data_IF_749360977623
#
_entry.id   IF_749360977623
#
_cell.length_a   1.000
_cell.length_b   1.000
_cell.length_c   1.000
_cell.angle_alpha   90.00
_cell.angle_beta   90.00
_cell.angle_gamma   90.00
#
_symmetry.space_group_name_H-M   'P 1'
#
loop_
_entity.id
_entity.type
_entity.pdbx_description
1 polymer ?
#
# COMPACT_ATOMS: atom_id res chain seq x y z
N UNK A 1 14.34 -8.42 -15.31
CA UNK A 1 13.68 -7.27 -16.16
C UNK A 1 13.49 -6.00 -15.80
N UNK A 2 14.22 -4.73 -16.09
CA UNK A 2 13.74 -3.39 -15.48
C UNK A 2 14.01 -2.60 -17.03
N UNK A 3 12.69 -3.55 -17.89
CA UNK A 3 12.86 -2.80 -19.27
C UNK A 3 12.03 -1.65 -19.00
N UNK A 4 11.86 -0.56 -18.28
CA UNK A 4 10.91 0.42 -18.95
C UNK A 4 11.92 1.56 -18.70
N UNK A 5 13.55 1.18 -17.77
CA UNK A 5 14.46 2.20 -17.34
C UNK A 5 14.25 2.10 -15.95
N UNK A 6 15.15 2.86 -15.40
CA UNK A 6 15.66 2.76 -14.13
C UNK A 6 14.62 3.85 -12.93
N UNK A 7 13.91 4.58 -13.89
CA UNK A 7 12.90 6.20 -13.07
C UNK A 7 12.00 5.79 -13.20
N UNK A 8 11.39 4.85 -14.18
CA UNK A 8 10.18 4.27 -14.30
C UNK A 8 9.81 3.39 -14.21
N UNK A 9 10.38 1.63 -13.67
CA UNK A 9 10.15 0.74 -13.59
C UNK A 9 8.83 -0.01 -13.29
N UNK A 10 8.48 0.75 -12.23
CA UNK A 10 7.00 0.89 -11.44
C UNK A 10 5.67 1.11 -11.80
N UNK A 11 6.54 1.82 -12.81
CA UNK A 11 4.95 2.51 -13.24
C UNK A 11 4.73 1.43 -14.75
N UNK A 12 3.30 0.55 -14.67
CA UNK A 12 2.97 -0.07 -15.55
C UNK A 12 2.43 1.70 -16.56
N UNK A 13 2.43 1.27 -17.80
CA UNK A 13 2.32 1.64 -19.36
C UNK A 13 1.77 0.82 -20.34
N UNK A 14 0.56 1.50 -21.40
CA UNK A 14 0.45 0.72 -22.75
C UNK A 14 2.01 0.17 -23.56
N UNK A 15 2.36 -0.75 -23.60
CA UNK A 15 3.65 -1.25 -24.77
C UNK A 15 4.88 -1.29 -23.62
N UNK A 16 4.35 -1.16 -22.26
CA UNK A 16 5.98 -1.49 -21.48
C UNK A 16 5.37 -1.66 -20.21
N UNK A 17 5.74 -3.25 -20.05
CA UNK A 17 6.03 -4.20 -18.27
C UNK A 17 6.72 -3.45 -17.86
N UNK A 18 6.02 -2.90 -16.60
CA UNK A 18 7.14 -2.66 -15.04
C UNK A 18 6.96 -3.99 -14.37
N UNK A 19 7.34 -3.92 -13.37
CA UNK A 19 7.65 -4.78 -12.14
C UNK A 19 6.29 -4.58 -11.98
N UNK A 20 5.61 -5.64 -11.45
CA UNK A 20 4.24 -5.87 -10.93
C UNK A 20 4.43 -6.61 -9.43
N UNK A 21 3.42 -6.22 -8.68
CA UNK A 21 3.19 -7.03 -7.36
C UNK A 21 1.60 -7.15 -6.78
N UNK A 22 1.52 -8.45 -6.77
CA UNK A 22 0.28 -8.62 -6.03
C UNK A 22 0.16 -8.63 -4.57
N UNK A 23 -1.57 -8.18 -4.11
CA UNK A 23 -1.92 -7.89 -3.16
C UNK A 23 -1.55 -8.49 -1.43
N UNK A 24 -1.16 -9.82 -1.96
CA UNK A 24 -0.23 -11.00 -0.96
C UNK A 24 1.18 -10.64 -0.87
N UNK A 25 1.32 -10.22 -1.61
CA UNK A 25 3.08 -9.93 -1.97
C UNK A 25 3.18 -9.21 -1.20
N UNK A 26 2.54 -7.60 -1.37
CA UNK A 26 2.40 -6.47 -0.47
C UNK A 26 2.62 -7.04 0.85
N UNK A 27 1.54 -7.62 1.33
CA UNK A 27 1.25 -7.81 2.48
C UNK A 27 2.16 -8.88 3.46
N UNK A 28 3.28 -9.74 2.37
CA UNK A 28 4.12 -10.43 2.58
C UNK A 28 5.31 -9.56 2.89
N UNK A 29 5.54 -8.39 2.08
CA UNK A 29 6.69 -7.90 2.06
C UNK A 29 6.85 -6.90 2.84
N UNK A 30 5.22 -6.46 4.05
CA UNK A 30 5.67 -5.41 4.75
C UNK A 30 5.54 -6.40 5.97
N UNK A 31 4.96 -7.34 6.60
CA UNK A 31 5.35 -8.31 6.84
C UNK A 31 6.65 -8.13 7.67
N UNK A 32 7.72 -9.10 6.59
CA UNK A 32 9.04 -8.87 6.73
C UNK A 32 9.76 -7.47 7.00
N UNK A 33 9.43 -6.78 5.98
CA UNK A 33 9.80 -5.50 7.18
C UNK A 33 9.42 -4.88 8.66
N UNK A 34 7.96 -5.03 9.00
CA UNK A 34 7.92 -5.22 10.32
C UNK A 34 8.69 -5.85 11.39
N UNK A 35 8.78 -7.06 10.71
CA UNK A 35 9.48 -8.10 11.94
C UNK A 35 10.97 -8.03 11.24
N UNK A 36 11.58 -6.78 10.64
CA UNK A 36 12.96 -6.63 10.95
C UNK A 36 13.78 -7.59 9.83
N UNK A 37 12.75 -8.45 9.30
CA UNK A 37 13.31 -9.72 8.76
C UNK A 37 13.82 -8.84 7.21
N UNK A 38 14.18 -7.66 6.91
CA UNK A 38 14.73 -6.79 5.45
C UNK A 38 16.37 -6.32 6.00
N UNK A 39 17.27 -5.90 5.23
CA UNK A 39 18.38 -4.63 5.75
C UNK A 39 18.27 -3.79 5.92
N UNK A 40 17.17 -3.44 6.75
CA UNK A 40 16.89 -2.00 7.01
C UNK A 40 17.22 -1.64 8.40
N UNK A 41 18.06 -0.66 9.38
CA UNK A 41 17.82 -0.55 10.72
C UNK A 41 16.99 -0.04 11.56
N UNK A 42 16.61 -0.32 12.43
CA UNK A 42 15.04 0.14 13.03
C UNK A 42 15.28 1.75 13.16
N UNK A 43 16.17 2.73 12.57
CA UNK A 43 16.24 3.98 12.61
C UNK A 43 15.45 4.17 11.57
N UNK A 44 16.11 3.72 10.35
CA UNK A 44 15.06 3.42 9.02
C UNK A 44 13.38 3.78 9.11
N UNK A 45 13.00 2.20 9.79
CA UNK A 45 11.90 1.86 9.80
C UNK A 45 11.20 2.73 10.76
N UNK A 46 11.58 3.00 11.79
CA UNK A 46 11.22 4.48 12.59
C UNK A 46 10.78 5.81 11.47
N UNK A 47 11.94 6.32 10.78
CA UNK A 47 11.35 7.32 10.18
C UNK A 47 9.90 6.68 8.90
N UNK A 48 10.50 5.70 8.09
CA UNK A 48 9.05 5.05 7.15
C UNK A 48 7.87 4.91 8.07
N UNK A 49 7.67 4.88 9.30
CA UNK A 49 6.51 4.80 9.66
C UNK A 49 5.73 5.77 10.41
N UNK A 50 6.97 6.94 10.34
CA UNK A 50 6.60 8.38 10.77
C UNK A 50 6.19 8.98 9.52
N UNK A 51 6.64 8.61 8.31
CA UNK A 51 6.20 8.94 7.24
C UNK A 51 4.47 8.45 6.51
N UNK A 52 4.60 7.39 7.08
CA UNK A 52 3.40 6.50 6.56
C UNK A 52 2.52 6.78 7.67
N UNK A 53 2.60 7.74 8.75
CA UNK A 53 1.12 7.40 9.36
C UNK A 53 0.39 8.17 8.78
N UNK A 54 -1.34 8.35 8.73
CA UNK A 54 -2.00 8.76 7.65
C UNK A 54 -3.21 8.62 8.68
N UNK A 55 -3.36 7.93 9.59
CA UNK A 55 -4.81 8.96 10.47
C UNK A 55 -3.92 8.03 12.34
N UNK A 56 -4.57 9.09 13.40
CA UNK A 56 -4.61 8.63 14.60
C UNK A 56 -5.54 8.71 15.33
N UNK A 57 -6.11 7.83 15.99
CA UNK A 57 -7.68 7.78 17.34
C UNK A 57 -7.00 7.34 18.32
N UNK A 58 -7.53 7.74 19.38
CA UNK A 58 -7.44 6.55 20.95
C UNK A 58 -7.73 5.48 20.77
N UNK A 59 -7.77 4.75 19.81
CA UNK A 59 -7.91 2.57 19.78
C UNK A 59 -6.83 2.42 18.86
N UNK A 60 -6.00 3.07 17.73
CA UNK A 60 -4.84 3.05 17.16
C UNK A 60 -4.70 4.22 16.32
N UNK A 61 -3.33 3.67 15.39
CA UNK A 61 -2.76 4.57 14.07
C UNK A 61 -2.91 3.62 13.00
N UNK A 62 -3.21 4.31 12.05
CA UNK A 62 -3.18 3.85 10.36
C UNK A 62 -2.41 4.22 9.77
N UNK A 63 -1.43 3.54 8.82
CA UNK A 63 -0.31 3.56 8.60
C UNK A 63 -0.26 3.33 7.04
N UNK A 64 0.23 3.92 5.88
CA UNK A 64 -0.21 3.70 4.67
C UNK A 64 -0.12 4.62 3.83
N UNK A 65 0.16 3.71 2.50
CA UNK A 65 0.50 4.93 1.35
C UNK A 65 -0.45 3.98 0.05
N UNK A 66 -0.76 5.56 -0.49
CA UNK A 66 -1.58 5.45 -1.85
C UNK A 66 -0.38 5.34 -3.04
N UNK A 67 -0.94 4.48 -4.07
CA UNK A 67 -0.80 4.50 -5.39
C UNK A 67 -1.89 4.21 -5.88
N UNK A 68 -1.76 5.43 -7.59
CA UNK A 68 -2.59 5.25 -8.79
C UNK A 68 -1.78 5.16 -10.21
N UNK A 69 -2.44 4.14 -11.27
CA UNK A 69 -1.55 4.05 -12.19
C UNK A 69 -2.67 3.18 -13.04
N UNK A 70 -1.64 2.61 -13.95
CA UNK A 70 -1.94 1.61 -15.04
C UNK A 70 -2.49 0.35 -14.56
N UNK A 71 -3.48 -0.73 -14.87
CA UNK A 71 -3.57 -1.98 -14.57
C UNK A 71 -2.23 -3.03 -15.15
N UNK A 72 -2.31 -3.93 -15.23
CA UNK A 72 -1.06 -4.48 -15.23
C UNK A 72 -0.86 -4.82 -16.78
N UNK A 73 -2.02 -4.80 -17.81
CA UNK A 73 -2.52 -4.90 -19.00
C UNK A 73 -2.12 -3.67 -19.95
N UNK A 74 -2.32 -2.58 -18.78
CA UNK A 74 -2.34 -1.11 -19.52
C UNK A 74 -4.01 -0.57 -19.29
N UNK A 75 -4.21 -1.08 -19.75
CA UNK A 75 -5.75 -1.30 -20.48
C UNK A 75 -6.72 -0.84 -19.55
N UNK A 76 -6.85 -0.31 -18.50
CA UNK A 76 -7.27 0.01 -16.99
C UNK A 76 -6.61 1.32 -15.78
N UNK A 77 -7.66 1.48 -15.04
CA UNK A 77 -7.17 2.17 -13.84
C UNK A 77 -6.88 1.51 -12.69
N UNK A 78 -5.75 1.61 -12.02
CA UNK A 78 -5.21 0.73 -10.74
C UNK A 78 -5.16 1.50 -10.06
N UNK A 79 -5.94 1.56 -8.71
CA UNK A 79 -5.70 2.56 -6.65
C UNK A 79 -5.31 1.34 -6.42
N UNK A 80 -4.47 1.63 -5.24
CA UNK A 80 -3.43 0.96 -4.67
C UNK A 80 -3.91 1.76 -3.12
N UNK A 81 -4.16 1.42 -2.07
CA UNK A 81 -3.84 1.72 -0.69
C UNK A 81 -3.21 0.43 0.40
N UNK A 82 -1.69 0.31 0.48
CA UNK A 82 -1.28 -0.27 1.40
C UNK A 82 -0.97 -0.13 2.76
N UNK A 83 -0.96 -0.99 3.53
CA UNK A 83 -0.20 -0.32 4.86
C UNK A 83 -0.34 -1.37 5.85
N UNK A 84 -0.78 -0.75 7.49
CA UNK A 84 -0.75 -1.60 8.81
C UNK A 84 -1.80 -0.39 9.51
N UNK A 85 -2.40 -1.47 10.35
CA UNK A 85 -3.51 -0.63 11.79
C UNK A 85 -2.22 -0.97 12.95
N UNK A 86 -2.01 -0.30 13.70
CA UNK A 86 -1.69 -0.84 14.79
C UNK A 86 -2.65 -0.34 16.31
N UNK A 87 -3.09 -1.62 16.67
CA UNK A 87 -4.19 -1.48 17.89
C UNK A 87 -3.20 -2.51 19.33
N UNK A 88 -3.60 -2.57 20.50
CA UNK A 88 -3.47 -3.19 21.42
C UNK A 88 -2.48 -3.76 21.39
N UNK A 89 -0.86 -3.26 20.83
CA UNK A 89 0.18 -4.13 20.76
C UNK A 89 0.15 -5.01 19.46
N UNK A 90 -0.70 -4.92 18.55
CA UNK A 90 -0.96 -5.74 17.07
C UNK A 90 -0.76 -5.13 16.18
N UNK A 91 0.02 -5.41 15.38
CA UNK A 91 -0.22 -4.82 13.67
C UNK A 91 -0.89 -5.59 12.62
N UNK A 92 -1.64 -4.93 11.76
CA UNK A 92 -2.98 -5.46 11.34
C UNK A 92 -2.18 -5.17 9.73
N UNK A 93 -1.29 -5.84 8.92
CA UNK A 93 -1.05 -5.69 7.26
C UNK A 93 -2.19 -5.81 6.90
N UNK A 94 -2.54 -5.14 5.94
CA UNK A 94 -3.82 -4.89 4.62
C UNK A 94 -2.73 -4.54 3.37
N UNK A 95 -3.70 -4.92 1.94
CA UNK A 95 -3.10 -4.20 0.94
C UNK A 95 -4.19 -4.11 0.09
N UNK A 96 -4.89 -2.85 -0.42
CA UNK A 96 -6.19 -3.17 -1.23
C UNK A 96 -5.53 -2.32 -2.55
N UNK A 97 -5.97 -3.60 -3.97
CA UNK A 97 -6.10 -3.12 -5.16
C UNK A 97 -7.58 -2.47 -5.54
N UNK A 98 -7.61 -1.79 -6.69
CA UNK A 98 -8.86 -1.83 -7.14
C UNK A 98 -8.85 -1.48 -8.55
N UNK A 99 -9.45 -2.27 -9.53
CA UNK A 99 -9.12 -2.18 -11.03
C UNK A 99 -10.18 -1.93 -11.42
N UNK A 100 -11.77 -1.45 -10.86
CA UNK A 100 -12.92 -1.64 -11.55
C UNK A 100 -14.36 -0.61 -10.65
N UNK A 101 -14.74 -0.16 -11.03
CA UNK A 101 -15.39 0.90 -10.85
C UNK A 101 -15.67 2.25 -11.73
N UNK A 102 -16.07 3.48 -11.10
CA UNK A 102 -15.40 4.89 -11.78
C UNK A 102 -14.09 5.67 -10.85
N UNK A 103 -13.65 5.60 -11.80
CA UNK A 103 -12.11 5.65 -11.53
C UNK A 103 -11.38 5.57 -10.58
N UNK A 104 -10.81 4.08 -10.80
CA UNK A 104 -9.68 3.79 -9.87
C UNK A 104 -8.93 4.21 -9.48
N UNK A 105 -8.63 4.48 -8.01
CA UNK A 105 -7.34 5.68 -7.75
C UNK A 105 -6.93 5.50 -6.51
N UNK A 106 -5.93 5.85 -6.02
CA UNK A 106 -5.75 5.34 -4.90
C UNK A 106 -5.97 6.15 -3.36
N UNK A 107 -6.75 6.87 -3.55
CA UNK A 107 -7.74 8.03 -2.97
C UNK A 107 -8.99 6.61 -2.87
N UNK A 108 -9.53 6.65 -3.93
CA UNK A 108 -10.92 5.57 -3.62
C UNK A 108 -10.17 4.60 -2.80
N UNK A 109 -9.11 3.76 -3.30
CA UNK A 109 -8.74 2.77 -2.27
C UNK A 109 -8.68 2.82 -1.01
N UNK A 110 -7.89 4.42 -0.16
CA UNK A 110 -7.55 4.64 0.95
C UNK A 110 -8.83 4.90 1.45
N UNK A 111 -10.51 5.33 0.75
CA UNK A 111 -11.36 5.45 1.42
C UNK A 111 -12.37 4.11 1.84
N UNK A 112 -12.10 3.27 0.67
CA UNK A 112 -12.49 1.82 1.18
C UNK A 112 -11.92 1.32 2.52
N UNK A 113 -10.77 1.16 2.48
CA UNK A 113 -10.18 0.77 3.86
C UNK A 113 -10.55 1.62 4.90
N UNK A 114 -10.54 2.81 4.96
CA UNK A 114 -10.96 3.90 5.99
C UNK A 114 -11.97 3.35 6.55
N UNK A 115 -13.36 3.28 5.60
CA UNK A 115 -14.72 2.98 5.70
C UNK A 115 -14.77 1.62 6.43
N UNK A 116 -13.83 0.25 6.12
CA UNK A 116 -13.59 -0.74 6.67
C UNK A 116 -13.75 -0.13 8.48
N UNK A 117 -12.39 0.32 8.08
CA UNK A 117 -11.93 -0.03 9.86
C UNK A 117 -12.96 1.58 10.48
N UNK A 118 -13.53 2.24 9.73
CA UNK A 118 -14.38 3.01 10.47
C UNK A 118 -15.90 1.68 10.95
N UNK A 119 -15.78 0.79 10.51
CA UNK A 119 -17.04 0.21 10.40
C UNK A 119 -17.17 -0.65 11.56
N UNK A 120 -15.49 -1.10 11.56
CA UNK A 120 -14.97 -1.84 13.15
C UNK A 120 -14.85 -0.68 14.00
N UNK A 121 -15.04 0.60 13.77
CA UNK A 121 -14.73 1.64 15.30
C UNK A 121 -13.35 1.57 15.28
N UNK A 122 -12.43 1.61 14.79
CA UNK A 122 -11.07 1.52 14.74
C UNK A 122 -10.48 2.94 14.28
N UNK A 123 -11.13 3.60 13.31
CA UNK A 123 -10.91 5.20 12.88
C UNK A 123 -12.35 5.85 13.06
#
# INVERSE_FOLDING_TARGET
EISAGIDIFWLPRAGNRGILISANEQVALLNKLLDGRLPFSGKQLKILRDVMLAAETPKGKLYGKTGSGKSADGNGDLGWFVGFFESGGAEYVFACNITGGEYPSGKAARAIVENVFRSWNLL
#
